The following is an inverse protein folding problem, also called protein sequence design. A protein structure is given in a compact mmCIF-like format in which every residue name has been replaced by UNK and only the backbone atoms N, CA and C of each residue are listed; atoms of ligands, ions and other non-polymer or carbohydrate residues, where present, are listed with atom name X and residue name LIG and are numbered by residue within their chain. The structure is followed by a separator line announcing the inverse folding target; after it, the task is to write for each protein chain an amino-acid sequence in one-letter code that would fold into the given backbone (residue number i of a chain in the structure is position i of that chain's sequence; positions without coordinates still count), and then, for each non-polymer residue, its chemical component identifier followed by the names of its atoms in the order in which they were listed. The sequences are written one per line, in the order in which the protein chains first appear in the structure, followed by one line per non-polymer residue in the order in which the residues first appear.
data_IF_214059530892
#
_entry.id   IF_214059530892
#
_cell.length_a   1.000
_cell.length_b   1.000
_cell.length_c   1.000
_cell.angle_alpha   90.00
_cell.angle_beta   90.00
_cell.angle_gamma   90.00
#
_symmetry.space_group_name_H-M   'P 1'
#
loop_
_entity.id
_entity.type
_entity.pdbx_description
1 polymer ?
#
# COMPACT_ATOMS: atom_id res chain seq x y z
N UNK A 1 -18.13 20.72 9.77
CA UNK A 1 -17.56 19.72 10.65
C UNK A 1 -16.77 19.81 11.90
N UNK A 2 -17.28 19.92 13.50
CA UNK A 2 -16.02 19.62 14.07
C UNK A 2 -14.75 18.84 13.88
N UNK A 3 -13.88 19.54 13.61
CA UNK A 3 -12.37 18.99 13.26
C UNK A 3 -11.94 19.01 11.35
N UNK A 4 -11.96 20.04 11.02
CA UNK A 4 -11.08 20.30 10.11
C UNK A 4 -9.62 19.79 10.40
N UNK A 5 -9.44 18.78 10.17
CA UNK A 5 -8.34 17.55 10.10
C UNK A 5 -7.54 18.78 9.12
N UNK A 6 -6.60 19.32 8.90
CA UNK A 6 -6.18 20.05 7.76
C UNK A 6 -5.97 19.17 6.45
N UNK A 7 -5.39 19.94 5.53
CA UNK A 7 -5.60 18.78 4.14
C UNK A 7 -4.29 17.65 4.31
N UNK A 8 -4.54 16.57 4.06
CA UNK A 8 -4.13 15.19 3.92
C UNK A 8 -2.42 15.91 4.44
N UNK A 9 -1.78 17.06 3.85
CA UNK A 9 -0.11 17.18 4.14
C UNK A 9 -0.21 17.61 6.03
N UNK A 10 -1.60 17.76 6.57
CA UNK A 10 -1.17 18.59 7.50
C UNK A 10 -1.51 17.62 9.19
N UNK A 11 -2.26 16.36 8.57
CA UNK A 11 -2.87 15.42 9.63
C UNK A 11 -1.85 14.37 10.20
N UNK A 12 -0.72 14.42 9.49
CA UNK A 12 0.09 13.54 10.23
C UNK A 12 -0.25 12.09 10.51
N UNK A 13 0.96 11.00 10.33
CA UNK A 13 0.58 9.54 10.65
C UNK A 13 0.95 9.00 11.63
N UNK A 14 0.43 8.00 12.53
CA UNK A 14 0.77 6.99 13.41
C UNK A 14 2.39 6.67 12.95
N UNK A 15 3.27 7.06 13.68
CA UNK A 15 4.66 6.45 12.77
C UNK A 15 5.16 4.55 12.89
N UNK A 16 4.13 4.42 14.03
CA UNK A 16 4.11 2.95 13.80
C UNK A 16 3.16 2.09 12.47
N UNK A 17 2.24 3.19 11.91
CA UNK A 17 1.81 2.49 11.08
C UNK A 17 2.77 2.55 9.74
N UNK A 18 3.58 3.83 9.14
CA UNK A 18 4.43 3.65 8.56
C UNK A 18 5.47 2.82 8.60
N UNK A 19 5.63 2.41 9.76
CA UNK A 19 7.14 1.50 10.29
C UNK A 19 6.42 -0.29 9.58
N UNK A 20 4.75 -0.58 9.93
CA UNK A 20 4.24 -1.48 9.90
C UNK A 20 4.55 -1.98 8.41
N UNK A 21 3.72 -0.64 7.68
CA UNK A 21 3.85 -0.97 6.18
C UNK A 21 5.31 -1.13 5.66
N UNK A 22 6.31 -0.07 5.71
CA UNK A 22 7.53 -0.26 5.62
C UNK A 22 8.11 -2.10 5.46
N UNK A 23 8.05 -2.29 6.77
CA UNK A 23 8.57 -3.81 7.19
C UNK A 23 7.61 -4.43 6.21
N UNK A 24 6.42 -4.26 5.85
CA UNK A 24 5.70 -5.33 5.02
C UNK A 24 6.16 -5.45 3.84
N UNK A 25 6.88 -3.99 2.90
CA UNK A 25 7.49 -4.03 2.15
C UNK A 25 8.93 -4.20 1.67
N UNK A 26 9.50 -4.26 3.02
CA UNK A 26 10.71 -4.75 2.77
C UNK A 26 10.79 -6.61 2.46
N UNK A 27 9.30 -6.73 3.44
CA UNK A 27 9.45 -8.49 3.56
C UNK A 27 8.83 -8.48 1.33
N UNK A 28 8.36 -7.86 0.99
CA UNK A 28 7.96 -8.42 -0.46
C UNK A 28 9.09 -8.23 -1.54
N UNK A 29 10.25 -7.01 -0.90
CA UNK A 29 11.74 -7.37 -1.41
C UNK A 29 11.76 -8.36 -1.70
N UNK A 30 11.92 -8.97 -0.12
CA UNK A 30 13.16 -9.97 0.08
C UNK A 30 12.34 -11.06 -0.54
N UNK A 31 11.13 -11.25 -0.99
CA UNK A 31 10.34 -12.42 -1.35
C UNK A 31 10.66 -12.68 -3.08
N UNK A 32 10.60 -11.02 -3.70
CA UNK A 32 10.77 -11.21 -4.92
C UNK A 32 12.32 -11.74 -5.61
N UNK A 33 13.01 -11.04 -4.43
CA UNK A 33 14.83 -10.98 -4.80
C UNK A 33 15.35 -12.76 -4.83
N UNK A 34 14.35 -13.67 -3.66
CA UNK A 34 14.80 -14.97 -3.53
C UNK A 34 13.84 -16.23 -3.56
N UNK A 35 12.64 -15.47 -4.68
CA UNK A 35 12.11 -16.35 -5.49
C UNK A 35 10.80 -16.90 -4.12
N UNK A 36 10.62 -16.16 -3.47
CA UNK A 36 9.53 -16.85 -1.90
C UNK A 36 8.16 -16.58 -2.30
N UNK A 37 7.11 -17.59 -2.42
CA UNK A 37 5.79 -17.67 -2.24
C UNK A 37 5.31 -16.96 -2.55
N UNK A 38 3.68 -16.03 -2.73
CA UNK A 38 3.20 -15.32 -3.74
C UNK A 38 3.45 -13.82 -3.95
N UNK A 39 4.05 -13.43 -4.67
CA UNK A 39 4.05 -11.57 -5.03
C UNK A 39 2.51 -11.46 -4.52
N UNK A 40 2.80 -10.11 -3.92
CA UNK A 40 1.95 -8.71 -3.93
C UNK A 40 1.74 -7.89 -4.96
N UNK A 41 2.44 -8.25 -6.49
CA UNK A 41 2.96 -7.63 -7.36
C UNK A 41 1.33 -7.56 -8.35
N UNK A 42 0.67 -6.19 -8.45
CA UNK A 42 -0.55 -6.31 -9.27
C UNK A 42 -1.97 -6.32 -7.62
N UNK A 43 -1.47 -5.92 -6.95
CA UNK A 43 -3.01 -5.75 -5.83
C UNK A 43 -2.17 -4.87 -4.77
N UNK A 44 -3.18 -4.09 -4.55
CA UNK A 44 -3.37 -2.78 -3.64
C UNK A 44 -3.98 -3.27 -1.99
N UNK A 45 -2.90 -3.35 -1.05
CA UNK A 45 -3.30 -3.69 0.22
C UNK A 45 -3.87 -2.06 1.20
N UNK A 46 -5.30 -2.63 1.30
CA UNK A 46 -5.68 -1.16 2.78
C UNK A 46 -5.16 -2.33 3.86
N UNK A 47 -5.02 -1.42 4.48
CA UNK A 47 -4.38 -1.13 5.68
C UNK A 47 -4.95 -0.51 7.00
N UNK A 48 -5.91 -0.99 7.71
CA UNK A 48 -6.77 0.01 9.02
C UNK A 48 -6.08 -0.45 10.15
N UNK A 49 -5.21 0.80 10.25
CA UNK A 49 -4.49 0.40 11.61
C UNK A 49 -5.30 0.41 12.87
N UNK A 50 -6.62 1.04 13.29
CA UNK A 50 -7.65 0.97 14.44
C UNK A 50 -8.45 0.15 14.48
N UNK A 51 -8.66 -0.69 13.02
CA UNK A 51 -9.75 -1.76 13.90
C UNK A 51 -8.65 -3.19 13.48
N UNK A 52 -7.05 -2.92 12.91
CA UNK A 52 -6.12 -4.10 12.87
C UNK A 52 -6.84 -4.86 11.62
N UNK A 53 -7.15 -4.45 10.87
CA UNK A 53 -7.50 -5.09 9.63
C UNK A 53 -7.12 -5.05 8.47
N UNK A 54 -6.44 -5.89 7.45
CA UNK A 54 -6.14 -5.53 6.60
C UNK A 54 -7.14 -6.20 5.12
N UNK A 55 -6.94 -5.63 3.71
CA UNK A 55 -7.98 -5.91 3.04
C UNK A 55 -6.98 -5.87 1.36
N UNK A 56 -6.89 -7.06 1.02
CA UNK A 56 -6.22 -7.12 -0.64
C UNK A 56 -7.01 -6.86 -2.02
N UNK A 57 -6.84 -5.58 -2.63
CA UNK A 57 -7.88 -6.32 -3.87
C UNK A 57 -6.60 -6.03 -4.94
N UNK A 58 -7.18 -6.98 -5.85
CA UNK A 58 -6.73 -7.18 -7.02
C UNK A 58 -6.18 -5.32 -8.15
N UNK A 59 -5.30 -5.40 -8.89
CA UNK A 59 -5.13 -3.85 -9.56
C UNK A 59 -4.81 -4.15 -11.12
N UNK A 60 -5.71 -4.43 -11.63
CA UNK A 60 -5.79 -4.85 -13.25
C UNK A 60 -4.84 -3.48 -13.72
N UNK A 61 -4.10 -3.99 -14.81
CA UNK A 61 -3.49 -2.58 -15.51
C UNK A 61 -4.78 -1.96 -16.13
N UNK A 62 -4.74 -0.99 -16.45
CA UNK A 62 -5.58 -0.25 -16.97
C UNK A 62 -4.76 0.10 -18.52
N UNK A 63 -5.37 -0.46 -19.62
CA UNK A 63 -4.91 -0.55 -21.47
C UNK A 63 -5.65 0.90 -21.73
N UNK A 64 -5.91 1.88 -20.96
CA UNK A 64 -5.73 3.70 -21.67
C UNK A 64 -4.84 3.80 -20.48
N UNK A 65 -3.99 3.64 -19.60
CA UNK A 65 -2.99 4.47 -18.67
C UNK A 65 -1.76 4.87 -19.70
N UNK A 66 -1.53 6.33 -19.43
CA UNK A 66 -0.62 6.82 -20.24
C UNK A 66 0.71 6.32 -20.07
N UNK A 67 0.69 6.15 -18.52
CA UNK A 67 2.43 5.87 -17.72
C UNK A 67 2.42 4.68 -18.62
N UNK A 68 1.72 3.37 -18.27
CA UNK A 68 2.37 2.19 -18.66
C UNK A 68 1.40 1.22 -19.66
N UNK A 69 0.75 1.90 -20.54
CA UNK A 69 0.04 0.94 -21.88
C UNK A 69 1.14 0.73 -22.56
N UNK A 70 2.11 0.99 -22.54
CA UNK A 70 3.75 0.44 -23.46
C UNK A 70 4.51 -0.46 -23.17
N UNK A 71 4.16 -0.99 -21.16
CA UNK A 71 5.16 -1.60 -20.70
C UNK A 71 4.71 -2.88 -20.16
#
# INVERSE_FOLDING_TARGET
HPGDVGNCAEAGILGAVAGVLGTMQAVEILKELLDLGDSLAGRLVLYDALSATSRTIRLPKDPGCPACNGI
#
